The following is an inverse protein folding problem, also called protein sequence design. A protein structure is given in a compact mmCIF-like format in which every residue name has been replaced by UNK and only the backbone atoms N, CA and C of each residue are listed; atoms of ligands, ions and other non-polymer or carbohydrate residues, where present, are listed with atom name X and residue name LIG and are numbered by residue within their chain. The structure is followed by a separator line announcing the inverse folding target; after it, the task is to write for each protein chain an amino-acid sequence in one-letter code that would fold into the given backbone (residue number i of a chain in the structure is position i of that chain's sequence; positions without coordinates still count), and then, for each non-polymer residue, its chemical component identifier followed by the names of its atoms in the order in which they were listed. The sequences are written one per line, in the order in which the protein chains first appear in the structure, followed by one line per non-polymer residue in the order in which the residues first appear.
data_IF_860158228921
#
_entry.id   IF_860158228921
#
_cell.length_a   1.000
_cell.length_b   1.000
_cell.length_c   1.000
_cell.angle_alpha   90.00
_cell.angle_beta   90.00
_cell.angle_gamma   90.00
#
_symmetry.space_group_name_H-M   'P 1'
#
loop_
_entity.id
_entity.type
_entity.pdbx_description
1 polymer ?
#
# COMPACT_ATOMS: atom_id res chain seq x y z
N UNK A 1 -40.77 10.74 -10.57
CA UNK A 1 -39.59 12.28 -10.39
C UNK A 1 -38.75 12.37 -10.34
N UNK A 2 -37.28 11.92 -11.06
CA UNK A 2 -35.66 11.94 -11.12
C UNK A 2 -35.57 13.23 -10.39
N UNK A 3 -34.34 13.30 -9.16
CA UNK A 3 -33.62 14.09 -9.05
C UNK A 3 -32.19 14.21 -9.86
N UNK A 4 -31.98 15.25 -10.11
CA UNK A 4 -30.66 16.13 -11.32
C UNK A 4 -29.34 15.73 -10.76
N UNK A 5 -28.53 14.62 -11.41
CA UNK A 5 -27.11 15.17 -10.94
C UNK A 5 -26.29 16.33 -11.25
N UNK A 6 -25.85 16.73 -10.32
CA UNK A 6 -24.69 18.04 -10.22
C UNK A 6 -23.35 17.65 -10.61
N UNK A 7 -22.61 18.11 -12.19
CA UNK A 7 -21.34 17.24 -12.48
C UNK A 7 -20.81 19.26 -12.07
N UNK A 8 -19.97 18.97 -11.06
CA UNK A 8 -19.01 20.27 -10.80
C UNK A 8 -17.88 20.33 -11.92
N UNK A 9 -17.86 21.04 -12.86
CA UNK A 9 -16.87 21.42 -13.99
C UNK A 9 -15.70 22.48 -12.99
N UNK A 10 -14.63 22.07 -12.91
CA UNK A 10 -13.59 22.66 -12.58
C UNK A 10 -12.60 23.64 -13.77
N UNK A 11 -13.32 24.91 -13.97
CA UNK A 11 -12.21 25.47 -14.81
C UNK A 11 -11.23 26.21 -13.99
N UNK A 12 -9.91 25.92 -14.62
CA UNK A 12 -8.28 26.31 -14.46
C UNK A 12 -8.59 28.20 -14.78
N UNK A 13 -8.22 28.74 -13.70
CA UNK A 13 -8.03 30.56 -13.96
C UNK A 13 -6.47 29.99 -14.12
N UNK A 14 -5.88 30.65 -15.29
CA UNK A 14 -4.48 31.06 -15.86
C UNK A 14 -4.61 32.57 -15.36
N UNK A 15 -3.84 32.71 -14.53
CA UNK A 15 -3.37 33.86 -14.27
C UNK A 15 -2.18 34.74 -14.60
N UNK A 16 -1.98 35.16 -15.46
CA UNK A 16 -0.91 35.80 -16.35
C UNK A 16 -0.83 37.28 -15.76
N UNK A 17 0.47 37.43 -15.07
CA UNK A 17 0.89 38.40 -14.38
C UNK A 17 2.31 39.07 -15.30
N UNK A 18 2.23 40.44 -15.76
CA UNK A 18 2.02 41.55 -16.19
C UNK A 18 3.27 42.17 -15.40
N UNK A 19 4.43 42.02 -15.59
CA UNK A 19 5.90 42.41 -15.07
C UNK A 19 5.94 44.11 -15.21
N UNK A 20 6.19 44.93 -13.93
CA UNK A 20 6.22 46.32 -13.93
C UNK A 20 7.76 46.38 -13.26
N UNK A 21 8.33 46.58 -13.44
CA UNK A 21 9.78 46.97 -13.42
C UNK A 21 9.85 47.99 -12.49
N UNK A 22 9.97 48.09 -10.82
CA UNK A 22 10.51 48.98 -10.47
C UNK A 22 12.04 48.63 -9.66
N UNK A 23 13.31 50.07 -9.54
CA UNK A 23 14.18 49.49 -9.09
C UNK A 23 14.74 48.72 -7.95
N UNK A 24 16.17 47.92 -8.27
CA UNK A 24 15.88 47.07 -6.92
C UNK A 24 16.59 48.17 -5.85
N UNK A 25 16.42 47.76 -4.87
CA UNK A 25 17.01 47.71 -3.25
C UNK A 25 17.31 47.08 -2.93
N UNK A 26 19.25 46.94 -3.11
CA UNK A 26 20.19 45.82 -2.66
C UNK A 26 20.19 45.31 -1.12
N UNK A 27 19.31 45.95 -0.47
CA UNK A 27 19.60 45.79 1.06
C UNK A 27 18.62 44.66 1.72
N UNK A 28 17.86 43.83 1.41
CA UNK A 28 17.69 42.76 1.85
C UNK A 28 17.49 41.53 1.30
N UNK A 29 18.57 40.90 1.34
CA UNK A 29 18.23 39.55 1.16
C UNK A 29 18.57 38.04 2.11
N UNK A 30 17.25 37.75 2.61
CA UNK A 30 17.16 36.71 3.39
C UNK A 30 18.08 35.35 2.70
N UNK A 31 19.49 35.09 3.48
CA UNK A 31 20.21 33.64 3.37
C UNK A 31 19.01 32.53 2.50
N UNK A 32 18.97 32.49 1.20
CA UNK A 32 18.18 31.37 0.78
C UNK A 32 18.70 29.99 1.47
N UNK A 33 17.53 29.84 2.76
CA UNK A 33 18.12 28.33 3.06
C UNK A 33 18.39 27.49 1.63
N UNK A 34 19.71 26.65 1.34
CA UNK A 34 19.56 25.49 0.59
C UNK A 34 19.04 24.39 0.95
N UNK A 35 17.55 24.59 -0.05
CA UNK A 35 16.99 23.10 0.62
C UNK A 35 18.00 21.79 -0.40
N UNK A 36 18.25 21.38 0.35
CA UNK A 36 19.21 20.71 0.49
C UNK A 36 18.32 19.09 -0.17
N UNK A 37 18.60 18.92 -1.41
CA UNK A 37 17.89 17.56 -2.19
C UNK A 37 18.42 16.46 -1.39
N UNK A 38 17.28 15.68 -0.88
CA UNK A 38 17.48 14.27 -0.33
C UNK A 38 18.24 13.70 -0.91
N UNK A 39 19.33 13.07 -0.32
CA UNK A 39 20.02 12.14 -1.23
C UNK A 39 19.46 10.52 -1.67
N UNK A 40 18.39 10.45 -1.23
CA UNK A 40 17.47 9.77 -1.90
C UNK A 40 16.56 9.43 -3.66
N UNK A 41 16.74 9.10 -4.75
CA UNK A 41 16.20 8.62 -5.53
C UNK A 41 14.86 8.33 -5.19
N UNK A 42 13.95 9.38 -5.14
CA UNK A 42 12.80 8.57 -4.50
C UNK A 42 11.87 8.00 -5.64
N UNK A 43 11.05 6.60 -5.53
CA UNK A 43 10.17 6.22 -6.59
C UNK A 43 8.94 7.55 -7.17
N UNK A 44 9.26 7.97 -8.26
CA UNK A 44 8.74 9.18 -8.94
C UNK A 44 7.23 8.73 -8.62
N UNK A 45 6.74 7.79 -8.75
CA UNK A 45 5.17 7.27 -8.64
C UNK A 45 4.59 6.85 -7.61
N UNK A 46 3.49 6.50 -7.46
CA UNK A 46 2.77 5.89 -6.21
C UNK A 46 3.02 4.64 -6.18
N UNK A 47 3.68 4.57 -5.03
CA UNK A 47 3.12 2.54 -4.63
C UNK A 47 2.49 2.22 -3.62
N UNK A 48 1.74 0.91 -3.70
CA UNK A 48 0.62 0.45 -4.04
C UNK A 48 1.06 -0.45 -2.72
N UNK A 49 1.99 -1.18 -2.48
CA UNK A 49 2.51 -2.13 -1.81
C UNK A 49 4.15 -2.36 -1.27
N UNK A 50 4.20 -2.64 -0.08
CA UNK A 50 5.63 -2.26 0.27
C UNK A 50 5.72 -3.84 1.12
N UNK A 51 6.95 -4.82 1.15
CA UNK A 51 7.02 -6.11 1.58
C UNK A 51 8.22 -6.57 1.63
N UNK A 52 8.91 -7.33 3.00
CA UNK A 52 9.55 -7.89 3.02
C UNK A 52 10.47 -9.04 2.82
N UNK A 53 10.96 -9.76 2.02
CA UNK A 53 10.75 -11.13 1.93
C UNK A 53 11.61 -11.97 3.10
N UNK A 54 10.74 -12.88 3.58
CA UNK A 54 11.49 -13.82 4.62
C UNK A 54 12.26 -14.67 4.72
N UNK A 55 12.87 -14.89 3.46
CA UNK A 55 14.23 -15.77 3.17
C UNK A 55 15.34 -14.75 3.00
N UNK A 56 15.59 -13.96 2.29
CA UNK A 56 16.35 -12.97 1.70
C UNK A 56 16.51 -11.70 2.49
N UNK A 57 15.39 -11.20 3.25
CA UNK A 57 15.26 -10.02 4.10
C UNK A 57 15.41 -8.78 2.92
N UNK A 58 15.26 -9.08 0.93
CA UNK A 58 14.93 -7.85 0.51
C UNK A 58 13.85 -6.98 0.54
N UNK A 59 13.75 -5.76 0.84
CA UNK A 59 12.40 -5.07 0.43
C UNK A 59 11.78 -4.92 -0.82
N UNK A 60 10.66 -4.87 -1.11
CA UNK A 60 9.98 -4.59 -2.63
C UNK A 60 8.95 -3.58 -2.21
N UNK A 61 8.88 -2.62 -3.41
CA UNK A 61 7.78 -1.81 -3.16
C UNK A 61 7.48 -2.36 -4.90
N UNK A 62 6.12 -2.20 -4.42
CA UNK A 62 5.11 -1.89 -5.75
C UNK A 62 4.69 -0.84 -6.20
N UNK A 63 4.72 -0.49 -7.69
CA UNK A 63 4.11 0.83 -8.08
C UNK A 63 3.84 0.78 -9.37
N UNK A 64 3.21 2.13 -9.96
CA UNK A 64 2.98 1.98 -11.36
C UNK A 64 4.29 1.93 -11.89
N UNK A 65 4.98 2.05 -11.81
CA UNK A 65 6.53 2.01 -13.54
C UNK A 65 6.94 0.41 -12.84
N UNK A 66 6.30 -0.06 -12.20
CA UNK A 66 6.89 -1.71 -11.67
C UNK A 66 7.17 -2.03 -10.88
N UNK A 67 7.77 -2.95 -10.25
CA UNK A 67 9.08 -3.45 -8.97
C UNK A 67 10.58 -2.42 -8.53
N UNK A 68 10.13 -1.98 -7.63
CA UNK A 68 11.72 -1.35 -6.85
C UNK A 68 12.14 -2.60 -5.52
N UNK A 69 13.50 -2.21 -5.62
CA UNK A 69 14.02 -3.39 -4.32
C UNK A 69 14.63 -2.29 -4.46
N UNK A 70 14.67 -2.27 -2.49
CA UNK A 70 15.11 -1.04 -1.98
C UNK A 70 16.72 -1.63 -1.52
N UNK A 71 17.88 -0.74 -1.98
CA UNK A 71 19.17 -1.56 -1.58
C UNK A 71 20.00 -0.07 -0.74
N UNK A 72 21.37 -0.53 -0.50
CA UNK A 72 22.01 0.45 0.32
C UNK A 72 22.10 1.84 -0.28
N UNK A 73 22.04 1.29 -1.91
CA UNK A 73 22.65 2.90 -2.30
C UNK A 73 20.76 3.70 -2.79
N UNK A 74 19.75 2.97 -1.80
CA UNK A 74 18.71 3.41 -2.58
C UNK A 74 17.32 2.86 -2.98
N UNK A 75 16.27 2.78 -3.71
CA UNK A 75 15.58 2.22 -4.48
C UNK A 75 16.22 2.20 -5.81
N UNK A 76 16.29 0.39 -6.35
CA UNK A 76 16.50 0.23 -7.71
C UNK A 76 15.30 -0.50 -8.09
N UNK A 77 15.14 -0.31 -9.66
CA UNK A 77 14.01 -0.68 -10.74
C UNK A 77 14.59 -2.33 -10.53
N UNK A 78 13.65 -3.35 -10.66
CA UNK A 78 13.60 -4.26 -10.78
C UNK A 78 13.87 -4.57 -12.64
N UNK A 79 14.83 -5.52 -12.87
CA UNK A 79 15.02 -5.33 -13.93
C UNK A 79 13.97 -6.93 -14.70
N UNK A 80 13.17 -6.18 -14.90
CA UNK A 80 11.82 -7.37 -15.43
C UNK A 80 10.80 -6.14 -15.99
N UNK A 81 9.57 -6.63 -16.44
CA UNK A 81 8.83 -5.88 -17.34
C UNK A 81 8.06 -5.02 -16.89
N UNK A 82 7.78 -3.71 -17.41
CA UNK A 82 6.64 -2.76 -17.06
C UNK A 82 5.23 -3.17 -16.49
N UNK A 83 5.28 -3.39 -15.09
CA UNK A 83 3.68 -3.36 -15.30
C UNK A 83 3.27 -2.63 -13.98
N UNK A 84 1.72 -1.65 -14.12
CA UNK A 84 1.34 -1.26 -13.24
C UNK A 84 0.87 -1.76 -11.98
N UNK A 85 1.39 -1.48 -10.62
CA UNK A 85 1.43 -2.94 -9.60
C UNK A 85 0.60 -2.30 -8.88
N UNK A 86 -1.00 -2.40 -8.97
CA UNK A 86 -1.89 -2.19 -7.99
C UNK A 86 -1.67 -3.19 -6.68
N UNK A 87 -3.22 -3.58 -6.11
CA UNK A 87 -3.02 -4.74 -5.15
C UNK A 87 -1.60 -5.63 -5.34
N UNK A 88 -1.04 -5.42 -4.38
CA UNK A 88 0.39 -6.23 -4.01
C UNK A 88 0.49 -6.63 -2.81
N UNK A 89 1.28 -8.16 -2.58
CA UNK A 89 1.06 -9.08 -1.41
C UNK A 89 2.50 -10.05 -1.70
N UNK A 90 2.93 -10.45 -0.87
CA UNK A 90 3.86 -11.71 -0.33
C UNK A 90 3.30 -12.37 -0.15
N UNK A 91 3.42 -13.51 -0.46
CA UNK A 91 3.29 -14.95 0.28
C UNK A 91 4.18 -15.77 1.39
N UNK A 92 3.55 -16.56 2.35
CA UNK A 92 5.09 -16.61 3.29
C UNK A 92 6.04 -17.25 2.90
N UNK A 93 6.04 -18.18 1.45
CA UNK A 93 7.11 -18.79 0.53
C UNK A 93 7.94 -17.47 0.16
N UNK A 94 7.55 -15.96 0.13
CA UNK A 94 8.06 -15.26 -0.40
C UNK A 94 7.74 -14.92 -2.08
N UNK A 95 6.86 -15.59 -2.49
CA UNK A 95 6.52 -15.40 -3.67
C UNK A 95 5.51 -14.32 -3.89
N UNK A 96 5.58 -13.02 -4.76
CA UNK A 96 5.35 -11.66 -5.50
C UNK A 96 4.25 -12.07 -5.95
N UNK A 97 2.71 -11.50 -5.49
CA UNK A 97 1.49 -11.36 -6.01
C UNK A 97 1.47 -9.90 -6.63
N UNK A 98 0.36 -9.89 -7.51
CA UNK A 98 0.25 -8.38 -7.89
C UNK A 98 -1.38 -8.24 -8.89
N UNK A 99 -1.78 -7.54 -8.78
CA UNK A 99 -3.35 -6.82 -9.58
C UNK A 99 -2.38 -5.45 -10.60
N UNK A 100 -3.32 -5.28 -11.68
CA UNK A 100 -3.32 -4.02 -11.75
C UNK A 100 -3.41 -4.08 -13.68
N UNK A 101 -2.50 -3.35 -13.93
CA UNK A 101 -2.46 -2.77 -15.56
C UNK A 101 -1.18 -3.42 -16.40
N UNK A 102 -0.81 -3.79 -17.64
CA UNK A 102 -0.09 -4.08 -18.23
C UNK A 102 0.64 -3.01 -18.94
N UNK A 103 2.23 -3.00 -18.86
CA UNK A 103 2.19 -1.64 -19.39
C UNK A 103 2.91 -2.27 -20.54
N UNK A 104 3.10 -1.16 -21.79
CA UNK A 104 3.47 -1.12 -23.46
C UNK A 104 4.27 -2.13 -23.73
N UNK A 105 4.20 -3.01 -24.21
CA UNK A 105 4.94 -4.07 -24.89
C UNK A 105 4.61 -5.36 -24.13
N UNK A 106 4.30 -5.71 -23.34
CA UNK A 106 3.93 -6.54 -22.41
C UNK A 106 2.70 -7.76 -22.60
N UNK A 107 2.63 -8.77 -22.92
CA UNK A 107 2.10 -10.18 -23.42
C UNK A 107 1.35 -10.19 -22.13
N UNK A 108 0.72 -9.61 -21.88
CA UNK A 108 -0.24 -9.47 -20.15
C UNK A 108 -2.00 -8.98 -20.99
N UNK A 109 -3.27 -9.81 -20.14
CA UNK A 109 -4.13 -9.22 -20.43
C UNK A 109 -4.57 -7.89 -19.79
N UNK A 110 -5.49 -7.52 -20.27
CA UNK A 110 -5.89 -6.22 -19.54
C UNK A 110 -7.51 -5.88 -18.95
N UNK A 111 -7.17 -5.80 -17.78
CA UNK A 111 -6.27 -5.62 -16.66
C UNK A 111 -5.62 -6.71 -16.18
N UNK A 112 -4.79 -7.31 -15.62
CA UNK A 112 -3.72 -8.43 -15.12
C UNK A 112 -4.45 -9.37 -14.50
N UNK A 113 -5.26 -9.15 -14.12
CA UNK A 113 -5.92 -10.36 -12.76
C UNK A 113 -4.64 -10.43 -11.74
N UNK A 114 -4.91 -11.35 -11.35
CA UNK A 114 -3.63 -11.49 -10.37
C UNK A 114 -2.48 -12.45 -10.80
N UNK A 115 -1.17 -11.78 -11.08
CA UNK A 115 -0.04 -12.38 -11.76
C UNK A 115 0.49 -12.60 -10.54
N UNK A 116 1.33 -13.62 -10.95
CA UNK A 116 2.91 -14.01 -9.89
C UNK A 116 4.39 -13.76 -10.45
N UNK A 117 5.03 -14.14 -9.59
CA UNK A 117 6.78 -13.85 -9.46
C UNK A 117 7.33 -14.61 -8.86
N UNK A 118 7.90 -15.59 -9.11
CA UNK A 118 9.23 -16.72 -8.25
C UNK A 118 10.21 -16.23 -8.53
N UNK A 119 10.22 -15.32 -9.33
CA UNK A 119 11.53 -14.99 -9.46
C UNK A 119 12.05 -13.19 -9.22
N UNK A 120 11.48 -12.79 -8.16
CA UNK A 120 11.92 -11.55 -7.51
C UNK A 120 11.20 -10.21 -8.53
N UNK A 121 10.20 -10.66 -9.73
CA UNK A 121 9.77 -9.92 -9.97
C UNK A 121 10.13 -9.63 -11.86
N UNK A 122 11.23 -10.51 -11.68
CA UNK A 122 12.22 -10.47 -13.09
C UNK A 122 11.50 -10.92 -14.08
N UNK A 123 10.28 -11.72 -13.82
CA UNK A 123 9.27 -12.40 -15.20
C UNK A 123 7.10 -12.54 -13.90
N UNK A 124 6.49 -12.37 -14.71
CA UNK A 124 5.26 -12.27 -14.09
C UNK A 124 4.07 -13.02 -15.04
N UNK A 125 3.74 -13.92 -14.21
CA UNK A 125 2.66 -14.93 -14.69
C UNK A 125 0.95 -14.94 -14.57
N UNK A 126 0.62 -14.48 -15.26
CA UNK A 126 -0.93 -14.98 -14.83
C UNK A 126 -1.51 -15.73 -13.86
N UNK A 127 -2.04 -15.75 -12.62
CA UNK A 127 -2.45 -16.77 -11.96
C UNK A 127 -3.96 -17.37 -12.56
N UNK A 128 -4.41 -15.68 -12.15
CA UNK A 128 -5.80 -16.24 -12.22
C UNK A 128 -6.68 -14.80 -12.87
N UNK A 129 -7.70 -14.75 -13.04
CA UNK A 129 -8.34 -13.55 -13.50
C UNK A 129 -8.01 -12.58 -14.29
N UNK A 130 -6.93 -12.88 -15.57
CA UNK A 130 -6.29 -11.81 -16.09
C UNK A 130 -7.51 -11.58 -17.68
N UNK A 131 -7.63 -10.43 -17.28
CA UNK A 131 -8.67 -9.24 -18.58
C UNK A 131 -10.03 -9.60 -17.61
N UNK A 132 -10.24 -9.88 -16.31
CA UNK A 132 -11.11 -9.80 -15.58
C UNK A 132 -11.31 -8.77 -14.60
N UNK A 133 -10.14 -8.67 -13.54
CA UNK A 133 -10.09 -7.96 -12.12
C UNK A 133 -8.75 -7.40 -12.38
N UNK A 134 -9.09 -5.99 -11.25
CA UNK A 134 -8.16 -4.99 -11.34
C UNK A 134 -8.23 -4.59 -9.65
N UNK A 135 -7.49 -5.75 -9.10
CA UNK A 135 -7.30 -5.54 -7.70
C UNK A 135 -6.66 -4.37 -7.28
N UNK A 136 -7.57 -3.46 -6.43
CA UNK A 136 -6.65 -2.63 -5.82
C UNK A 136 -6.64 -2.47 -4.07
N UNK A 137 -6.84 -3.42 -3.52
CA UNK A 137 -6.48 -4.48 -2.45
C UNK A 137 -6.09 -5.82 -2.50
N UNK A 138 -5.44 -6.23 -1.97
CA UNK A 138 -5.11 -7.63 -2.32
C UNK A 138 -4.70 -7.96 -0.78
N UNK A 139 -4.64 -9.04 -0.08
CA UNK A 139 -3.97 -10.13 0.98
C UNK A 139 -3.84 -11.38 0.48
N UNK A 140 -2.68 -12.24 0.97
CA UNK A 140 -2.59 -13.87 1.11
C UNK A 140 -2.64 -14.13 2.58
N UNK A 141 -2.84 -15.38 2.75
CA UNK A 141 -2.48 -16.21 4.06
C UNK A 141 -2.56 -17.69 3.48
N UNK A 142 -2.15 -18.69 4.66
CA UNK A 142 -1.91 -19.85 4.07
C UNK A 142 -3.37 -20.76 3.79
N UNK A 143 -4.53 -20.10 4.24
CA UNK A 143 -6.16 -20.18 3.63
C UNK A 143 -6.26 -19.62 2.04
N UNK A 144 -5.60 -18.85 1.09
CA UNK A 144 -5.68 -18.42 0.12
C UNK A 144 -5.35 -16.80 0.15
N UNK A 145 -6.35 -16.11 -1.13
CA UNK A 145 -6.33 -15.01 -1.56
C UNK A 145 -7.63 -14.10 -0.99
N UNK A 146 -7.41 -12.61 -0.64
CA UNK A 146 -8.80 -12.00 -0.65
C UNK A 146 -7.96 -10.90 -1.81
N UNK A 147 -9.25 -10.05 -2.80
CA UNK A 147 -8.76 -9.54 -3.16
C UNK A 147 -10.35 -8.13 -3.56
N UNK A 148 -10.15 -7.18 -3.75
CA UNK A 148 -11.20 -5.95 -4.16
C UNK A 148 -10.89 -5.54 -5.30
N UNK A 149 -11.80 -5.33 -5.71
CA UNK A 149 -12.03 -4.67 -6.86
C UNK A 149 -13.41 -4.22 -7.70
N UNK A 150 -13.70 -3.16 -6.37
CA UNK A 150 -15.32 -2.70 -6.29
C UNK A 150 -16.07 -3.86 -5.66
N UNK A 151 -15.78 -5.32 -6.20
CA UNK A 151 -16.91 -6.18 -5.25
C UNK A 151 -15.35 -7.37 -4.31
N UNK A 152 -15.56 -7.49 -3.24
CA UNK A 152 -14.62 -8.36 -2.46
C UNK A 152 -14.99 -9.60 -3.14
N UNK A 153 -14.37 -10.58 -3.28
CA UNK A 153 -13.18 -11.62 -3.80
C UNK A 153 -12.99 -12.75 -2.87
N UNK A 154 -12.72 -13.72 -2.21
CA UNK A 154 -12.04 -14.74 -1.59
C UNK A 154 -12.16 -15.91 -2.75
N UNK A 155 -10.83 -16.68 -2.24
CA UNK A 155 -10.08 -17.65 -3.63
C UNK A 155 -9.51 -18.70 -2.63
N UNK A 156 -9.50 -19.86 -1.99
CA UNK A 156 -8.72 -20.69 -1.42
C UNK A 156 -7.27 -21.29 -1.77
N UNK A 157 -7.79 -21.61 -3.55
CA UNK A 157 -6.66 -22.04 -4.29
C UNK A 157 -5.67 -20.63 -5.18
N UNK A 158 -5.88 -19.51 -4.67
CA UNK A 158 -5.51 -18.71 -5.94
C UNK A 158 -6.38 -18.54 -7.29
N UNK A 159 -7.06 -19.58 -7.58
CA UNK A 159 -7.64 -19.76 -9.01
C UNK A 159 -9.22 -19.49 -8.86
N UNK A 160 -9.69 -20.43 -8.23
CA UNK A 160 -11.12 -20.35 -8.22
C UNK A 160 -11.95 -18.79 -7.32
N UNK A 161 -12.38 -18.03 -7.65
CA UNK A 161 -12.83 -16.77 -7.18
C UNK A 161 -14.40 -16.88 -6.54
N UNK A 162 -14.46 -16.71 -5.62
CA UNK A 162 -16.30 -16.39 -5.09
C UNK A 162 -16.30 -14.65 -4.16
N UNK A 163 -17.45 -14.52 -5.01
CA UNK A 163 -17.92 -12.47 -4.68
C UNK A 163 -18.55 -13.01 -3.26
N UNK A 164 -18.01 -11.61 -2.48
CA UNK A 164 -18.55 -11.75 -1.13
C UNK A 164 -19.12 -10.48 -1.05
N UNK A 165 -20.45 -10.38 -0.13
CA UNK A 165 -21.03 -8.98 -0.10
C UNK A 165 -20.09 -8.45 1.24
N UNK A 166 -19.64 -6.99 0.47
CA UNK A 166 -18.97 -6.15 1.05
C UNK A 166 -19.97 -4.46 1.37
N UNK A 167 -20.13 -4.10 2.44
CA UNK A 167 -21.30 -3.47 2.27
C UNK A 167 -20.36 -1.62 2.62
N UNK A 168 -19.16 -1.63 2.21
CA UNK A 168 -18.42 -0.49 2.17
C UNK A 168 -17.19 -0.30 1.51
N UNK A 169 -16.83 0.49 0.86
CA UNK A 169 -15.48 0.79 -0.18
C UNK A 169 -14.39 0.22 0.64
N UNK A 170 -13.24 -0.95 0.30
CA UNK A 170 -12.40 -1.11 0.74
C UNK A 170 -11.01 -0.34 0.10
N UNK A 171 -10.27 0.19 1.35
CA UNK A 171 -9.13 0.84 0.83
C UNK A 171 -7.67 -0.43 1.02
N UNK A 172 -7.99 -1.37 2.00
CA UNK A 172 -7.11 -2.64 2.64
C UNK A 172 -7.32 -3.47 2.81
N UNK A 173 -7.26 -4.76 2.55
CA UNK A 173 -7.27 -5.93 2.98
C UNK A 173 -5.58 -6.79 4.18
N UNK A 174 -6.18 -6.58 4.87
CA UNK A 174 -5.34 -8.17 5.42
C UNK A 174 -4.99 -9.32 5.97
N UNK A 175 -4.79 -10.22 6.06
CA UNK A 175 -5.05 -11.16 6.62
C UNK A 175 -3.97 -12.12 7.57
N UNK A 176 -4.46 -12.49 8.78
CA UNK A 176 -3.52 -13.44 9.82
C UNK A 176 -2.93 -14.63 8.68
N UNK A 177 -1.34 -14.81 9.38
CA UNK A 177 -1.34 -16.04 7.85
C UNK A 177 -1.59 -17.09 8.25
N UNK A 178 -2.58 -17.71 9.07
CA UNK A 178 -3.27 -18.47 8.99
C UNK A 178 -4.64 -18.66 8.31
N UNK A 179 -4.98 -17.21 8.30
CA UNK A 179 -6.44 -16.86 7.36
C UNK A 179 -7.18 -16.99 8.39
N UNK A 180 -6.81 -16.93 9.52
CA UNK A 180 -7.89 -17.39 10.76
C UNK A 180 -9.05 -15.55 10.94
N UNK A 181 -8.27 -14.72 10.91
CA UNK A 181 -8.47 -13.91 11.05
C UNK A 181 -8.26 -12.93 10.08
N UNK A 182 -9.39 -11.52 9.68
CA UNK A 182 -8.90 -10.85 8.31
C UNK A 182 -9.55 -9.76 8.84
N UNK A 183 -8.92 -8.37 8.54
CA UNK A 183 -8.94 -7.34 8.61
C UNK A 183 -9.60 -6.34 7.00
N UNK A 184 -10.39 -5.79 6.96
CA UNK A 184 -10.53 -4.05 6.03
C UNK A 184 -10.66 -3.05 6.54
N UNK A 185 -9.92 -2.02 6.05
CA UNK A 185 -9.89 -0.70 5.93
C UNK A 185 -10.70 -0.22 5.39
N UNK A 186 -12.17 0.40 5.71
CA UNK A 186 -13.18 0.27 4.48
C UNK A 186 -13.36 2.39 4.91
N UNK A 187 -14.45 2.64 3.96
CA UNK A 187 -15.08 3.85 3.91
C UNK A 187 -16.21 3.99 5.18
N UNK A 188 -16.04 2.93 5.83
CA UNK A 188 -17.77 2.61 6.84
C UNK A 188 -16.21 2.65 8.82
N UNK A 189 -14.99 2.61 8.64
CA UNK A 189 -14.11 2.25 9.39
C UNK A 189 -13.77 0.64 9.19
N UNK A 190 -13.07 0.29 10.00
CA UNK A 190 -12.30 -1.20 10.40
C UNK A 190 -13.36 -1.93 10.50
N UNK A 191 -13.31 -3.11 9.82
CA UNK A 191 -14.33 -4.31 9.56
C UNK A 191 -13.33 -5.60 9.64
N UNK A 192 -13.74 -6.32 10.63
CA UNK A 192 -12.95 -7.74 11.06
C UNK A 192 -13.90 -8.79 10.37
N UNK A 193 -13.40 -9.98 9.97
CA UNK A 193 -14.03 -11.13 9.61
C UNK A 193 -12.91 -12.56 10.18
N UNK A 194 -13.56 -13.14 10.67
CA UNK A 194 -12.57 -14.54 11.59
C UNK A 194 -13.49 -15.78 10.73
N UNK A 195 -14.13 -15.34 9.64
CA UNK A 195 -14.63 -16.89 8.39
C UNK A 195 -14.31 -16.11 6.62
N UNK A 196 -12.84 -16.04 7.19
CA UNK A 196 -12.00 -15.37 6.00
C UNK A 196 -12.86 -14.69 5.04
N UNK A 197 -13.72 -13.10 5.41
CA UNK A 197 -14.43 -12.99 3.81
C UNK A 197 -15.75 -13.08 3.66
N UNK A 198 -16.25 -13.79 4.85
CA UNK A 198 -18.13 -14.39 4.43
C UNK A 198 -18.56 -13.38 5.59
N UNK A 199 -17.97 -12.99 6.78
CA UNK A 199 -18.92 -12.51 7.59
C UNK A 199 -18.45 -11.53 8.16
N UNK A 200 -18.40 -10.05 8.36
CA UNK A 200 -18.05 -8.98 8.47
C UNK A 200 -18.94 -8.39 9.95
N UNK A 201 -17.86 -7.56 10.94
CA UNK A 201 -18.09 -6.92 12.12
C UNK A 201 -17.24 -5.68 12.26
N UNK A 202 -17.98 -5.05 12.43
CA UNK A 202 -17.09 -3.06 12.72
C UNK A 202 -16.23 -3.66 13.91
N UNK A 203 -15.27 -3.15 14.09
CA UNK A 203 -14.26 -3.14 14.92
C UNK A 203 -14.93 -1.03 15.44
N UNK A 204 -15.55 -1.23 16.85
CA UNK A 204 -16.15 -0.13 16.64
C UNK A 204 -15.39 1.07 17.38
N UNK A 205 -13.89 0.66 17.51
CA UNK A 205 -13.26 1.97 18.80
C UNK A 205 -11.82 1.38 17.74
N UNK A 206 -11.88 1.01 16.86
CA UNK A 206 -10.85 1.44 15.79
C UNK A 206 -10.24 2.30 14.86
N UNK A 207 -9.62 2.95 15.23
CA UNK A 207 -9.00 4.52 14.67
C UNK A 207 -10.05 4.71 12.51
N UNK A 208 -9.77 5.35 12.20
CA UNK A 208 -10.20 5.26 10.78
C UNK A 208 -8.78 5.39 9.77
N UNK A 209 -8.69 3.86 9.47
CA UNK A 209 -7.19 3.81 9.48
C UNK A 209 -7.89 3.50 7.34
N UNK A 210 -6.36 3.89 6.54
CA UNK A 210 -6.46 4.00 5.06
C UNK A 210 -5.34 2.33 4.99
N UNK A 211 -4.44 2.32 5.53
CA UNK A 211 -4.43 1.02 5.85
C UNK A 211 -3.60 -0.02 6.45
N UNK A 212 -3.40 -1.14 6.40
CA UNK A 212 -3.32 -1.80 7.70
C UNK A 212 -2.51 -3.33 7.19
N UNK A 213 -1.75 -3.88 7.58
CA UNK A 213 -1.03 -4.86 7.44
C UNK A 213 -0.70 -6.01 8.78
N UNK A 214 -0.33 -6.97 8.26
CA UNK A 214 -0.33 -8.26 9.41
C UNK A 214 1.23 -8.41 9.70
N UNK A 215 1.78 -8.52 10.72
CA UNK A 215 3.35 -8.73 11.20
C UNK A 215 3.57 -9.98 11.47
N UNK A 216 2.11 -11.04 12.31
CA UNK A 216 2.41 -12.19 12.59
C UNK A 216 0.57 -12.28 13.28
N UNK A 217 0.41 -13.41 13.92
CA UNK A 217 -0.92 -13.87 14.43
C UNK A 217 -1.52 -12.91 15.11
N UNK A 218 -0.91 -12.51 15.66
CA UNK A 218 -1.59 -11.54 16.80
C UNK A 218 -1.05 -9.85 16.42
N UNK A 219 0.05 -9.65 15.64
CA UNK A 219 0.46 -8.16 15.72
C UNK A 219 0.19 -7.80 14.22
N UNK A 220 -0.93 -6.29 14.42
CA UNK A 220 -1.32 -5.89 12.84
C UNK A 220 -0.84 -4.12 13.41
N UNK A 221 -0.27 -3.69 12.27
CA UNK A 221 -0.27 -2.23 12.49
C UNK A 221 -1.28 -1.75 11.27
N UNK A 222 -1.56 -0.39 11.42
CA UNK A 222 -2.37 0.51 10.64
C UNK A 222 -2.27 1.89 10.73
N UNK A 223 -2.35 2.91 9.62
CA UNK A 223 -1.95 3.86 9.43
C UNK A 223 -3.00 4.82 9.14
N UNK A 224 -3.74 5.91 9.94
CA UNK A 224 -4.86 6.52 9.03
C UNK A 224 -4.52 7.83 7.91
N UNK A 225 -5.10 8.68 7.67
CA UNK A 225 -4.75 9.71 6.54
C UNK A 225 -4.14 10.49 6.52
N UNK A 226 -3.40 11.10 7.96
CA UNK A 226 -2.44 11.78 8.52
C UNK A 226 -1.08 11.59 8.65
N UNK A 227 -1.23 9.73 8.09
CA UNK A 227 -0.13 9.09 8.75
C UNK A 227 0.67 8.63 9.96
N UNK A 228 -0.34 8.96 10.96
CA UNK A 228 -0.26 8.74 12.40
C UNK A 228 -0.74 6.95 12.25
N UNK A 229 0.21 5.71 13.39
CA UNK A 229 0.35 4.93 13.02
C UNK A 229 -0.68 4.11 14.40
N UNK A 230 -0.52 3.12 14.35
CA UNK A 230 -1.57 2.46 14.94
C UNK A 230 -0.94 0.79 15.41
N UNK A 231 -0.96 0.26 16.34
CA UNK A 231 -0.65 -0.88 16.68
C UNK A 231 -1.82 -1.67 18.02
N UNK A 232 -2.09 -3.07 16.99
CA UNK A 232 -2.98 -3.83 17.83
C UNK A 232 -2.32 -5.21 17.94
N UNK A 233 -2.06 -5.57 19.47
CA UNK A 233 -1.28 -6.80 20.02
C UNK A 233 -2.35 -7.84 20.27
N UNK A 234 -3.39 -8.28 19.79
CA UNK A 234 -5.00 -8.69 19.69
C UNK A 234 -5.63 -9.22 18.55
N UNK A 235 -4.91 -9.32 17.74
CA UNK A 235 -5.23 -9.17 16.68
C UNK A 235 -6.22 -8.83 15.75
N UNK A 236 -5.93 -7.05 15.91
CA UNK A 236 -6.64 -6.04 15.35
C UNK A 236 -8.14 -5.65 15.97
N UNK A 237 -8.37 -6.27 17.40
CA UNK A 237 -9.68 -6.12 18.48
C UNK A 237 -9.21 -4.91 19.23
N UNK A 238 -7.98 -4.35 19.52
CA UNK A 238 -7.56 -3.29 20.59
C UNK A 238 -6.99 -2.42 19.65
N UNK A 239 -6.26 -1.39 19.29
CA UNK A 239 -5.61 -0.38 18.96
C UNK A 239 -4.89 0.76 19.54
N UNK A 240 -3.91 1.07 19.75
CA UNK A 240 -3.25 1.70 20.23
C UNK A 240 -2.31 2.46 19.48
N UNK A 241 -2.48 4.10 19.79
CA UNK A 241 -1.59 4.64 19.02
C UNK A 241 0.10 4.83 19.12
N UNK A 242 0.68 4.44 18.28
CA UNK A 242 2.22 4.67 18.32
C UNK A 242 2.53 5.78 19.14
N UNK A 243 4.09 6.17 19.70
CA UNK A 243 4.36 7.37 20.24
C UNK A 243 4.93 7.95 19.27
N UNK A 244 4.98 7.60 18.11
CA UNK A 244 6.20 8.70 17.06
C UNK A 244 5.08 9.73 16.66
N UNK A 245 5.52 10.61 15.62
CA UNK A 245 5.20 11.58 14.95
C UNK A 245 4.17 11.36 13.71
N UNK A 246 2.82 11.71 13.26
CA UNK A 246 2.27 11.45 12.01
C UNK A 246 3.36 11.45 10.65
N UNK A 247 3.30 10.65 10.10
CA UNK A 247 4.44 10.82 8.68
C UNK A 247 4.32 11.41 7.78
N UNK A 248 2.64 12.14 7.84
CA UNK A 248 2.07 12.48 6.87
C UNK A 248 1.36 11.62 5.44
N UNK A 249 0.70 11.79 4.37
CA UNK A 249 -0.40 10.79 3.87
C UNK A 249 0.97 9.37 3.16
N UNK A 250 0.38 8.21 3.71
CA UNK A 250 0.97 7.14 3.68
C UNK A 250 0.57 6.59 2.16
N UNK A 251 1.27 5.69 1.27
CA UNK A 251 0.60 5.19 0.27
C UNK A 251 1.17 3.53 0.24
N UNK A 252 1.90 3.15 1.37
CA UNK A 252 1.88 2.00 1.22
C UNK A 252 2.74 1.67 2.78
N UNK A 253 2.10 0.46 3.12
CA UNK A 253 2.56 -0.07 4.57
C UNK A 253 2.72 -1.55 4.45
N UNK A 254 3.86 -2.00 5.34
CA UNK A 254 4.32 -3.44 5.31
C UNK A 254 4.99 -3.41 6.79
N UNK A 255 4.18 -4.89 6.99
CA UNK A 255 4.74 -5.46 8.88
C UNK A 255 5.14 -6.66 8.56
N UNK A 256 5.99 -7.29 9.39
CA UNK A 256 7.03 -8.38 9.87
C UNK A 256 7.34 -8.60 11.00
N UNK A 257 7.81 -9.64 11.32
CA UNK A 257 8.79 -10.07 12.15
C UNK A 257 9.77 -10.28 11.70
N UNK A 258 11.31 -9.43 12.44
CA UNK A 258 12.42 -9.40 12.05
C UNK A 258 13.13 -9.22 13.02
N UNK A 259 14.19 -10.24 13.53
CA UNK A 259 14.90 -10.84 14.96
C UNK A 259 13.85 -10.82 15.94
N UNK A 260 12.53 -11.74 16.00
CA UNK A 260 11.48 -11.79 16.68
C UNK A 260 11.31 -9.79 16.81
N UNK A 261 11.19 -9.02 16.51
CA UNK A 261 10.27 -7.83 16.61
C UNK A 261 9.37 -7.41 15.34
N UNK A 262 8.24 -6.00 15.81
CA UNK A 262 7.95 -6.33 14.83
C UNK A 262 8.63 -4.96 14.16
N UNK A 263 8.45 -5.10 12.52
CA UNK A 263 8.84 -4.52 12.01
C UNK A 263 7.80 -4.22 10.88
N UNK A 264 8.12 -2.40 10.66
CA UNK A 264 6.83 -1.41 10.13
C UNK A 264 7.58 -0.44 8.89
N UNK A 265 7.25 -0.97 7.83
CA UNK A 265 8.08 -0.19 6.76
C UNK A 265 6.93 0.94 6.12
N UNK A 266 7.00 1.86 5.56
CA UNK A 266 6.31 3.03 5.51
C UNK A 266 6.46 3.57 4.23
N UNK A 267 6.24 3.61 2.87
CA UNK A 267 6.44 4.58 1.99
C UNK A 267 4.98 6.01 1.95
N UNK A 268 5.95 6.64 1.61
CA UNK A 268 5.26 7.79 1.47
C UNK A 268 5.47 8.73 0.33
N UNK A 269 5.03 10.40 -0.06
CA UNK A 269 5.59 10.77 -1.19
C UNK A 269 7.09 11.23 -1.06
N UNK A 270 7.63 11.31 0.02
CA UNK A 270 8.78 11.84 0.15
C UNK A 270 10.11 11.04 0.84
N UNK A 271 9.49 9.80 1.65
CA UNK A 271 10.32 8.32 2.04
C UNK A 271 9.89 7.62 1.88
N UNK A 272 11.31 6.42 2.30
CA UNK A 272 10.57 4.57 2.42
C UNK A 272 11.50 5.00 4.12
N UNK A 273 10.26 5.02 4.59
CA UNK A 273 11.24 4.97 6.01
C UNK A 273 10.45 3.22 7.00
N UNK A 274 10.95 3.28 7.90
CA UNK A 274 11.58 1.77 9.01
C UNK A 274 11.54 2.08 10.34
N UNK A 275 10.58 1.18 11.28
CA UNK A 275 10.64 1.38 12.54
C UNK A 275 10.52 -0.52 12.98
N UNK A 276 11.60 -0.17 14.30
CA UNK A 276 11.66 -1.92 15.01
C UNK A 276 10.83 -1.51 16.62
N UNK A 277 10.53 -0.56 16.53
CA UNK A 277 10.17 -0.31 17.89
C UNK A 277 8.43 0.09 18.60
N UNK A 278 7.44 -0.45 17.45
CA UNK A 278 6.36 -0.45 17.61
C UNK A 278 5.85 0.93 16.97
N UNK A 279 6.32 1.72 16.01
CA UNK A 279 5.95 3.08 15.62
C UNK A 279 6.21 4.35 16.57
N UNK A 280 7.18 4.03 17.44
CA UNK A 280 7.75 5.13 18.40
C UNK A 280 9.02 5.80 17.74
N UNK A 281 9.76 5.12 16.93
CA UNK A 281 10.63 6.17 16.14
C UNK A 281 10.44 5.50 14.49
N UNK A 282 11.04 6.46 13.50
CA UNK A 282 11.42 6.17 12.02
C UNK A 282 12.51 6.43 11.70
N UNK A 283 13.38 5.89 10.87
CA UNK A 283 14.41 6.05 9.81
C UNK A 283 14.37 6.34 8.50
N UNK A 284 15.12 6.51 8.18
CA UNK A 284 14.82 6.17 6.58
C UNK A 284 15.89 4.59 6.13
N UNK A 285 15.03 4.25 5.61
CA UNK A 285 15.18 2.66 4.96
C UNK A 285 15.98 2.51 4.04
N UNK A 286 17.47 2.10 4.78
CA UNK A 286 18.52 1.77 3.28
C UNK A 286 18.84 0.47 2.93
#
# INVERSE_FOLDING_TARGET
MLPLLAAVVFAALIVASVGLFGPDDPAQREPAVAVGQSPNPLIAGHAHGIARRPTSGDVYVATHDGLFVITASGPSRVDGPTVDLMGFTMTESGDLLSSGHPGVGTDLPQPVGVIESGDNGKTWTVRSRGGQSDFHALTSSSRGLLGYDGTLRVSEDGRTWRNQPMSAEVTSLGASPDGANVLAATSAGVQASNTYGDTWTPVAEAPALVLLDWADARQVVGIDPSGAVFVSSDAGRTWKPASGKPLGPPQALGASIVDGRMEILVVTPTAIVRSVDSGSTFAPLR
#
